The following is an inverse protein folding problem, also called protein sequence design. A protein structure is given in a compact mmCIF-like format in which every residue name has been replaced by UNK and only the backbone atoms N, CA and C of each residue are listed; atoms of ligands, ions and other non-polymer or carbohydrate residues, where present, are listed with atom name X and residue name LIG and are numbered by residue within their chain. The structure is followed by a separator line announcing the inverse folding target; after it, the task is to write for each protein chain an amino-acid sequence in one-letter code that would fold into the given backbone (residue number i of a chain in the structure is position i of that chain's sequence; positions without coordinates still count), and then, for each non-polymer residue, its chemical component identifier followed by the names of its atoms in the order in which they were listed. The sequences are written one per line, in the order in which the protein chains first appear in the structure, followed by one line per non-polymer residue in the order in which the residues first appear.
data_IF_741245664436
#
_entry.id   IF_741245664436
#
_cell.length_a   1.000
_cell.length_b   1.000
_cell.length_c   1.000
_cell.angle_alpha   90.00
_cell.angle_beta   90.00
_cell.angle_gamma   90.00
#
_symmetry.space_group_name_H-M   'P 1'
#
loop_
_entity.id
_entity.type
_entity.pdbx_description
1 polymer ?
#
# COMPACT_ATOMS: atom_id res chain seq x y z
N UNK A 1 9.58 -15.13 9.38
CA UNK A 1 9.97 -14.59 10.45
C UNK A 1 8.45 -13.75 11.29
N UNK A 2 8.14 -14.24 12.42
CA UNK A 2 7.31 -14.06 12.70
C UNK A 2 7.78 -12.16 13.48
N UNK A 3 6.86 -11.10 12.75
CA UNK A 3 6.88 -10.26 13.63
C UNK A 3 6.37 -9.90 14.87
N UNK A 4 7.59 -9.51 15.30
CA UNK A 4 7.29 -8.96 17.10
C UNK A 4 6.55 -8.01 17.09
N UNK A 5 5.03 -8.01 18.10
CA UNK A 5 4.62 -6.78 18.02
C UNK A 5 4.93 -5.83 19.06
N UNK A 6 5.10 -4.86 19.11
CA UNK A 6 5.27 -3.88 19.68
C UNK A 6 4.35 -3.14 20.93
N UNK A 7 4.18 -3.24 22.18
CA UNK A 7 3.48 -3.05 22.92
C UNK A 7 2.61 -1.40 22.60
N UNK A 8 1.22 -1.53 22.16
CA UNK A 8 0.26 -0.15 21.61
C UNK A 8 0.90 0.17 20.12
N UNK A 9 0.99 -0.72 19.69
CA UNK A 9 1.90 -0.55 17.92
C UNK A 9 1.22 -1.61 17.23
N UNK A 10 0.38 -2.18 17.38
CA UNK A 10 -0.60 -3.67 17.06
C UNK A 10 -0.97 -3.08 15.93
N UNK A 11 -0.65 -3.27 14.58
CA UNK A 11 -0.85 -3.27 13.21
C UNK A 11 -0.41 -2.36 12.16
N UNK A 12 0.56 -1.94 12.93
CA UNK A 12 1.69 -0.82 12.62
C UNK A 12 3.20 -2.04 12.12
N UNK A 13 2.78 -3.12 12.65
CA UNK A 13 4.18 -4.17 12.23
C UNK A 13 4.35 -4.11 10.76
N UNK A 14 5.30 -4.06 10.21
CA UNK A 14 5.95 -3.98 8.92
C UNK A 14 5.88 -2.84 8.04
N UNK A 15 5.29 -1.49 8.27
CA UNK A 15 5.18 -0.36 7.75
C UNK A 15 6.92 0.12 7.75
N UNK A 16 7.70 0.16 8.59
CA UNK A 16 8.55 0.44 8.64
C UNK A 16 9.47 0.28 7.49
N UNK A 17 9.21 -1.47 6.73
CA UNK A 17 10.13 -1.81 5.74
C UNK A 17 9.91 -1.07 4.83
N UNK A 18 8.77 -0.34 4.11
CA UNK A 18 9.05 0.49 3.12
C UNK A 18 9.32 1.98 3.25
N UNK A 19 9.30 2.24 4.30
CA UNK A 19 10.72 3.67 4.87
C UNK A 19 11.99 3.38 4.51
N UNK A 20 12.11 2.25 4.78
CA UNK A 20 13.43 1.36 4.59
C UNK A 20 13.99 1.48 3.68
N UNK A 21 13.04 0.83 2.37
CA UNK A 21 13.36 1.12 0.98
C UNK A 21 13.72 2.47 0.50
N UNK A 22 12.15 3.52 0.49
CA UNK A 22 12.63 4.98 0.46
C UNK A 22 13.85 5.42 0.62
N UNK A 23 14.37 5.01 2.23
CA UNK A 23 15.66 6.03 2.42
C UNK A 23 16.77 5.62 1.78
N UNK A 24 16.55 4.01 1.66
CA UNK A 24 17.96 3.31 1.12
C UNK A 24 17.60 4.10 -0.83
N UNK A 25 16.85 3.89 -1.66
CA UNK A 25 16.56 4.32 -3.14
C UNK A 25 17.05 6.02 -2.89
N UNK A 26 16.70 6.96 -1.95
CA UNK A 26 16.64 8.24 -2.25
C UNK A 26 18.25 8.88 -1.92
N UNK A 27 18.57 7.95 -0.57
CA UNK A 27 20.21 8.43 -0.20
C UNK A 27 20.65 7.98 -1.39
N UNK A 28 20.53 6.85 -1.92
CA UNK A 28 21.75 6.13 -3.16
C UNK A 28 21.39 7.35 -4.14
N UNK A 29 20.29 7.86 -4.49
CA UNK A 29 19.93 9.13 -5.76
C UNK A 29 20.86 10.49 -5.65
N UNK A 30 20.73 10.20 -4.62
CA UNK A 30 21.62 11.41 -3.86
C UNK A 30 22.68 11.92 -3.47
N UNK A 31 23.19 10.51 -3.11
CA UNK A 31 24.39 10.56 -2.82
C UNK A 31 25.77 9.69 -3.57
N UNK A 32 25.29 8.94 -4.29
CA UNK A 32 25.72 7.80 -5.14
C UNK A 32 25.87 6.36 -4.34
N UNK A 33 25.74 6.36 -2.61
CA UNK A 33 26.40 5.48 -1.85
C UNK A 33 26.17 4.16 -2.19
N UNK A 34 27.11 2.92 -2.25
CA UNK A 34 26.68 2.22 -2.78
C UNK A 34 26.19 0.91 -1.84
N UNK A 35 26.49 1.52 -0.80
CA UNK A 35 26.22 0.45 0.62
C UNK A 35 24.28 0.90 0.48
N UNK A 36 23.93 1.70 0.71
CA UNK A 36 22.39 2.26 0.17
C UNK A 36 21.75 1.35 -1.01
N UNK A 37 22.65 1.23 -2.40
CA UNK A 37 22.11 0.34 -3.10
C UNK A 37 22.45 -0.89 -3.09
N UNK A 38 23.37 -1.71 -2.22
CA UNK A 38 23.42 -2.87 -1.59
C UNK A 38 22.17 -3.25 -0.39
N UNK A 39 22.18 -2.53 0.01
CA UNK A 39 20.86 -3.06 1.01
C UNK A 39 19.28 -2.93 0.60
N UNK A 40 19.11 -2.15 -0.39
CA UNK A 40 18.09 -1.81 -0.87
C UNK A 40 17.86 -2.81 -2.23
N UNK A 41 18.34 -3.55 -2.92
CA UNK A 41 18.80 -4.90 -3.58
C UNK A 41 18.50 -6.13 -2.66
N UNK A 42 19.57 -6.20 -1.98
CA UNK A 42 19.30 -6.65 -0.86
C UNK A 42 17.73 -7.53 -0.37
N UNK A 43 17.16 -6.62 0.16
CA UNK A 43 15.83 -6.24 0.93
C UNK A 43 14.92 -6.88 -0.40
N UNK A 44 15.18 -6.23 -1.49
CA UNK A 44 14.19 -6.52 -2.89
C UNK A 44 14.06 -8.02 -3.11
N UNK A 45 15.51 -8.73 -3.20
CA UNK A 45 15.40 -10.33 -3.14
C UNK A 45 14.64 -10.73 -2.09
N UNK A 46 14.69 -10.53 -0.98
CA UNK A 46 13.99 -10.97 -0.07
C UNK A 46 12.71 -10.97 0.52
N UNK A 47 11.86 -9.71 -0.31
CA UNK A 47 10.41 -9.67 -0.71
C UNK A 47 10.36 -10.52 -1.78
N UNK A 48 10.83 -10.70 -2.59
CA UNK A 48 10.40 -11.92 -3.58
C UNK A 48 10.54 -12.87 -3.54
N UNK A 49 11.37 -14.04 -2.29
CA UNK A 49 11.32 -14.70 -1.92
C UNK A 49 9.65 -14.55 -0.84
N UNK A 50 9.47 -13.65 -0.01
CA UNK A 50 8.41 -13.54 0.59
C UNK A 50 7.11 -13.40 0.00
N UNK A 51 7.57 -12.66 -1.58
CA UNK A 51 5.93 -13.04 -2.43
C UNK A 51 5.85 -14.40 -2.97
N UNK A 52 6.90 -15.33 -3.26
CA UNK A 52 6.99 -16.05 -3.88
C UNK A 52 6.31 -17.31 -2.59
N UNK A 53 6.84 -17.65 -1.78
CA UNK A 53 6.16 -18.19 -0.03
C UNK A 53 4.66 -17.61 -0.26
N UNK A 54 3.77 -17.06 0.09
CA UNK A 54 2.75 -16.24 0.08
C UNK A 54 2.18 -16.72 -0.97
N UNK A 55 2.40 -16.69 -2.34
CA UNK A 55 1.78 -17.53 -3.46
C UNK A 55 1.68 -18.81 -3.35
N UNK A 56 2.61 -19.50 -3.33
CA UNK A 56 2.68 -21.34 -2.83
C UNK A 56 1.57 -21.49 -1.24
N UNK A 57 1.52 -20.67 -0.05
CA UNK A 57 1.15 -21.03 1.29
C UNK A 57 -0.31 -20.57 1.52
N UNK A 58 -0.65 -19.35 0.62
CA UNK A 58 -1.49 -18.64 0.93
C UNK A 58 -2.55 -18.41 -0.41
N UNK A 59 -2.65 -19.40 -1.51
CA UNK A 59 -2.89 -19.50 -2.87
C UNK A 59 -4.49 -18.50 -3.33
N UNK A 60 -5.17 -18.78 -2.05
CA UNK A 60 -6.58 -18.22 -2.29
C UNK A 60 -6.47 -16.21 -2.29
N UNK A 61 -5.03 -16.03 -1.45
CA UNK A 61 -5.54 -14.32 -1.52
C UNK A 61 -3.67 -14.27 -0.97
N UNK A 62 -2.86 -14.49 -1.71
CA UNK A 62 -1.63 -14.34 -1.35
C UNK A 62 -1.11 -13.71 -2.43
N UNK A 63 -1.13 -14.07 -3.89
CA UNK A 63 -0.87 -14.35 -5.13
C UNK A 63 -0.73 -12.32 -5.23
N UNK A 64 0.92 -11.99 -5.31
CA UNK A 64 1.14 -11.35 -5.26
C UNK A 64 1.10 -10.19 -3.70
N UNK A 65 0.93 -10.82 -2.80
CA UNK A 65 1.05 -9.98 -1.64
C UNK A 65 2.79 -10.09 -1.12
N UNK A 66 3.08 -8.77 -0.77
CA UNK A 66 4.27 -8.67 -0.41
C UNK A 66 4.22 -7.98 1.58
N UNK A 67 3.42 -7.38 2.13
CA UNK A 67 3.21 -6.65 3.13
C UNK A 67 3.46 -7.67 4.25
N UNK A 68 3.90 -7.14 5.07
CA UNK A 68 4.35 -7.18 6.54
C UNK A 68 3.26 -7.31 8.03
N UNK A 69 2.07 -6.92 7.74
CA UNK A 69 0.89 -6.79 8.18
C UNK A 69 0.44 -8.19 8.89
N UNK A 70 0.39 -7.57 10.43
CA UNK A 70 -0.13 -8.49 11.35
C UNK A 70 -1.25 -9.53 11.35
N UNK A 71 -1.00 -10.73 11.36
CA UNK A 71 -2.37 -12.22 10.94
C UNK A 71 -2.66 -11.76 9.83
N UNK A 72 -1.56 -11.47 8.63
CA UNK A 72 -2.14 -11.72 7.23
C UNK A 72 -3.07 -12.57 6.71
N UNK A 73 -3.26 -14.05 7.22
CA UNK A 73 -3.59 -14.78 6.44
C UNK A 73 -5.06 -14.61 7.11
N UNK A 74 -5.22 -14.61 8.32
CA UNK A 74 -6.83 -14.69 8.96
C UNK A 74 -7.24 -13.40 8.26
N UNK A 75 -7.34 -12.21 7.89
CA UNK A 75 -7.24 -10.58 7.83
C UNK A 75 -7.86 -10.74 6.33
N UNK A 76 -6.59 -11.40 5.49
CA UNK A 76 -6.72 -11.32 4.00
C UNK A 76 -7.85 -11.95 3.37
N UNK A 77 -8.50 -13.77 3.46
CA UNK A 77 -8.81 -14.51 3.50
C UNK A 77 -10.56 -14.51 3.95
N UNK A 78 -10.41 -13.68 5.10
CA UNK A 78 -11.65 -12.84 5.81
C UNK A 78 -11.93 -11.85 4.62
N UNK A 79 -11.42 -10.74 4.67
CA UNK A 79 -11.34 -9.65 3.73
C UNK A 79 -11.75 -10.21 1.96
N UNK A 80 -11.14 -11.37 1.59
CA UNK A 80 -11.44 -11.51 0.79
C UNK A 80 -13.02 -12.20 0.24
N UNK A 81 -13.80 -12.61 1.53
CA UNK A 81 -14.88 -13.51 1.15
C UNK A 81 -15.99 -12.30 1.63
N UNK A 82 -15.76 -10.96 1.55
CA UNK A 82 -16.32 -9.88 2.05
C UNK A 82 -16.42 -10.05 4.09
N UNK A 83 -15.73 -10.33 4.59
CA UNK A 83 -16.23 -10.04 5.81
C UNK A 83 -15.33 -9.18 6.20
N UNK A 84 -15.92 -7.78 6.28
CA UNK A 84 -15.41 -6.56 7.05
C UNK A 84 -14.56 -6.82 8.64
N UNK A 85 -16.11 -7.31 9.74
CA UNK A 85 -15.45 -6.93 10.96
C UNK A 85 -14.04 -7.57 11.25
N UNK A 86 -13.07 -8.32 10.81
CA UNK A 86 -11.53 -8.30 10.84
C UNK A 86 -10.92 -7.49 10.29
N UNK A 87 -11.30 -6.78 9.35
CA UNK A 87 -10.81 -5.77 8.61
C UNK A 87 -10.96 -4.09 9.98
N UNK A 88 -12.09 -3.82 9.91
CA UNK A 88 -12.77 -2.84 10.39
C UNK A 88 -12.09 -2.65 12.32
N UNK A 89 -11.61 -4.03 12.57
CA UNK A 89 -11.02 -4.21 14.10
C UNK A 89 -9.59 -4.19 13.61
N UNK A 90 -9.03 -4.14 13.06
CA UNK A 90 -7.55 -4.36 12.83
C UNK A 90 -7.09 -2.61 12.68
N UNK A 91 -5.67 -2.24 13.02
CA UNK A 91 -5.80 -1.19 12.94
C UNK A 91 -5.16 -0.72 11.54
N UNK A 92 -5.44 -0.49 10.86
CA UNK A 92 -5.10 0.69 9.65
C UNK A 92 -4.25 -0.27 8.74
N UNK A 93 -4.78 -1.42 8.04
CA UNK A 93 -4.34 -2.28 7.79
C UNK A 93 -3.53 -1.55 6.22
N UNK A 94 -4.33 -0.99 5.44
CA UNK A 94 -3.78 -0.51 3.66
C UNK A 94 -2.88 0.92 4.52
N UNK A 95 -3.21 1.53 5.03
CA UNK A 95 -1.82 2.73 6.09
C UNK A 95 -0.47 1.71 6.01
N UNK A 96 -0.85 1.12 6.50
CA UNK A 96 0.84 -0.25 6.59
C UNK A 96 0.97 -0.56 5.20
N UNK A 97 0.33 -1.03 4.14
CA UNK A 97 0.92 -1.44 3.23
C UNK A 97 0.99 -0.54 2.31
N UNK A 98 0.45 0.89 2.69
CA UNK A 98 0.81 1.92 1.29
C UNK A 98 2.28 2.25 1.28
N UNK A 99 2.95 2.10 2.67
CA UNK A 99 4.18 2.43 3.06
C UNK A 99 5.21 1.09 2.64
N UNK A 100 4.87 0.27 2.25
CA UNK A 100 5.17 -0.83 1.35
C UNK A 100 5.36 -0.27 -0.36
N UNK A 101 4.43 -0.12 -0.50
CA UNK A 101 4.21 0.23 -2.04
C UNK A 101 5.05 1.25 -2.90
N UNK A 102 5.05 2.53 -1.55
CA UNK A 102 5.58 3.27 -1.59
C UNK A 102 7.48 3.61 -1.63
N UNK A 103 7.72 2.41 -0.71
CA UNK A 103 8.89 2.25 -0.58
C UNK A 103 9.49 1.21 -2.05
N UNK A 104 8.53 0.27 -2.78
CA UNK A 104 9.02 -0.39 -4.03
C UNK A 104 9.31 0.57 -5.24
N UNK A 105 8.05 1.63 -5.38
CA UNK A 105 7.72 2.80 -6.21
C UNK A 105 9.10 3.81 -6.19
N UNK A 106 9.69 4.27 -5.06
CA UNK A 106 10.74 5.12 -4.79
C UNK A 106 12.27 4.10 -5.06
N UNK A 107 12.30 2.56 -5.11
CA UNK A 107 13.20 1.98 -5.14
C UNK A 107 13.41 1.64 -6.59
N UNK A 108 12.12 1.70 -7.41
CA UNK A 108 12.46 1.41 -9.01
C UNK A 108 12.60 3.08 -9.65
N UNK A 109 12.38 4.43 -9.05
CA UNK A 109 12.37 5.38 -9.11
C UNK A 109 13.93 6.16 -9.25
N UNK A 110 14.30 6.07 -7.89
CA UNK A 110 15.15 6.91 -7.61
C UNK A 110 16.48 5.27 -7.52
N UNK A 111 16.25 4.23 -7.14
CA UNK A 111 16.85 3.07 -7.12
C UNK A 111 17.47 2.71 -8.26
N UNK A 112 16.53 3.15 -9.34
CA UNK A 112 16.91 2.69 -10.81
C UNK A 112 16.93 0.66 -10.62
N UNK A 113 15.80 0.19 -9.76
CA UNK A 113 15.18 -1.27 -10.05
C UNK A 113 14.06 -2.08 -10.67
N UNK A 114 14.58 -2.88 -11.75
CA UNK A 114 13.22 -2.88 -12.78
C UNK A 114 12.86 -4.27 -11.84
N UNK A 115 13.28 -5.00 -10.58
CA UNK A 115 13.14 -5.81 -9.92
C UNK A 115 11.72 -5.08 -8.93
N UNK A 116 12.24 -3.79 -8.24
CA UNK A 116 11.61 -3.10 -7.48
C UNK A 116 10.12 -2.68 -8.45
N UNK A 117 10.30 -2.63 -9.51
CA UNK A 117 9.21 -1.90 -10.51
C UNK A 117 8.06 -3.41 -10.89
N UNK A 118 8.72 -4.50 -10.71
CA UNK A 118 8.04 -5.86 -10.84
C UNK A 118 6.95 -6.15 -9.59
N UNK A 119 8.02 -5.80 -8.50
CA UNK A 119 6.99 -6.08 -7.29
C UNK A 119 5.77 -4.67 -6.96
N UNK A 120 5.94 -3.93 -6.99
CA UNK A 120 5.65 -2.74 -7.01
C UNK A 120 4.09 -3.11 -8.14
N UNK A 121 4.27 -3.21 -8.95
CA UNK A 121 3.16 -3.79 -10.03
C UNK A 121 2.61 -4.96 -9.62
N UNK A 122 2.72 -6.08 -9.35
CA UNK A 122 2.62 -7.48 -8.56
C UNK A 122 1.67 -6.75 -7.15
N UNK A 123 2.11 -6.39 -6.57
CA UNK A 123 1.48 -5.96 -5.14
C UNK A 123 0.42 -4.88 -6.10
N UNK A 124 0.04 -4.13 -6.75
CA UNK A 124 -1.15 -3.24 -6.82
C UNK A 124 -2.05 -4.26 -7.88
N UNK A 125 -1.41 -5.29 -8.50
CA UNK A 125 -2.81 -6.13 -8.83
C UNK A 125 -3.27 -7.05 -7.59
N UNK A 126 -2.22 -7.49 -6.77
CA UNK A 126 -2.53 -8.10 -5.47
C UNK A 126 -4.29 -6.89 -5.22
N UNK A 127 -3.94 -5.73 -4.70
CA UNK A 127 -4.33 -4.73 -4.09
C UNK A 127 -5.88 -4.54 -4.91
N UNK A 128 -6.14 -4.40 -6.20
CA UNK A 128 -7.03 -4.34 -7.14
C UNK A 128 -7.78 -5.81 -6.94
N UNK A 129 -7.49 -6.93 -6.97
CA UNK A 129 -7.90 -8.55 -6.78
C UNK A 129 -8.41 -8.63 -5.63
N UNK A 130 -8.21 -8.30 -3.87
CA UNK A 130 -8.16 -8.64 -3.02
C UNK A 130 -9.50 -7.82 -2.79
N UNK A 131 -9.67 -6.10 -3.14
CA UNK A 131 -10.94 -5.66 -3.61
C UNK A 131 -12.18 -5.53 -4.54
N UNK A 132 -11.79 -6.91 -5.87
CA UNK A 132 -12.44 -7.32 -6.52
C UNK A 132 -13.88 -7.50 -6.64
N UNK A 133 -14.14 -8.03 -5.75
CA UNK A 133 -15.69 -8.54 -5.09
C UNK A 133 -16.60 -7.26 -4.35
N UNK A 134 -15.79 -6.39 -3.83
CA UNK A 134 -16.31 -5.25 -3.54
C UNK A 134 -17.28 -3.87 -4.41
N UNK A 135 -18.78 -3.34 -4.29
CA UNK A 135 -19.25 -2.72 -4.68
C UNK A 135 -18.72 -1.17 -4.11
N UNK A 136 -19.19 -0.40 -4.74
CA UNK A 136 -18.51 0.92 -4.45
C UNK A 136 -18.70 1.55 -3.14
N UNK A 137 -20.14 1.16 -2.33
CA UNK A 137 -20.44 1.59 -0.80
C UNK A 137 -19.47 1.05 -0.29
N UNK A 138 -19.42 -0.46 0.03
CA UNK A 138 -18.09 -1.61 0.35
C UNK A 138 -16.36 -0.95 0.53
N UNK A 139 -16.12 -0.10 -0.95
CA UNK A 139 -15.00 0.47 -1.06
C UNK A 139 -15.09 1.87 0.08
N UNK A 140 -16.41 2.42 0.15
CA UNK A 140 -16.24 4.01 0.43
C UNK A 140 -15.79 3.53 2.20
N UNK A 141 -17.13 2.48 2.63
CA UNK A 141 -16.86 1.75 3.83
C UNK A 141 -15.79 1.48 4.47
N UNK A 142 -14.86 0.69 3.66
CA UNK A 142 -13.48 0.29 3.49
C UNK A 142 -12.21 1.39 4.00
N UNK A 143 -12.58 2.50 3.11
CA UNK A 143 -12.09 3.73 3.51
C UNK A 143 -12.16 4.83 4.30
N UNK A 144 -13.42 4.64 5.33
CA UNK A 144 -13.39 4.91 6.60
C UNK A 144 -12.00 4.96 7.74
N UNK A 145 -11.69 3.39 7.49
CA UNK A 145 -10.72 2.82 7.98
C UNK A 145 -8.94 4.01 7.49
N UNK A 146 -8.20 4.21 8.27
CA UNK A 146 -6.58 4.90 7.68
C UNK A 146 -5.96 3.88 6.61
N UNK A 147 -6.17 4.52 5.40
CA UNK A 147 -5.67 3.67 4.08
C UNK A 147 -4.31 4.62 3.67
N UNK A 148 -3.76 5.55 4.21
CA UNK A 148 -2.54 6.44 3.49
C UNK A 148 -2.94 7.08 2.29
N UNK A 149 -2.15 6.88 1.27
CA UNK A 149 -2.36 7.78 -0.27
C UNK A 149 -2.31 6.47 -0.72
N UNK A 150 -3.32 5.25 -0.74
CA UNK A 150 -3.68 3.86 -1.85
C UNK A 150 -3.73 4.82 -3.17
N UNK A 151 -4.65 6.07 -3.35
CA UNK A 151 -5.23 6.56 -4.21
C UNK A 151 -3.93 6.89 -4.89
N UNK A 152 -2.90 7.65 -4.63
CA UNK A 152 -1.66 7.86 -5.23
C UNK A 152 -0.70 6.85 -5.80
N UNK A 153 -0.50 5.25 -4.91
CA UNK A 153 0.15 4.45 -5.59
C UNK A 153 -0.70 4.04 -6.51
N UNK A 154 -2.14 4.07 -7.17
CA UNK A 154 -2.71 3.19 -8.21
C UNK A 154 -2.01 4.81 -9.25
N UNK A 155 -2.40 5.69 -9.19
CA UNK A 155 -2.52 6.65 -10.03
C UNK A 155 -0.81 6.71 -10.58
N UNK A 156 0.17 6.22 -9.72
CA UNK A 156 1.35 6.56 -9.94
C UNK A 156 1.70 5.14 -10.87
N UNK A 157 0.67 4.07 -10.63
CA UNK A 157 1.36 3.04 -11.40
C UNK A 157 0.39 2.88 -12.99
N UNK A 158 -0.98 4.06 -12.87
CA UNK A 158 -1.18 4.21 -13.90
C UNK A 158 -0.45 5.17 -14.84
N UNK A 159 0.25 5.77 -14.43
CA UNK A 159 1.22 6.87 -14.95
C UNK A 159 2.33 6.35 -15.26
N UNK A 160 2.96 5.17 -14.83
CA UNK A 160 3.98 4.19 -15.35
C UNK A 160 3.49 3.25 -16.73
N UNK A 161 2.67 2.78 -16.50
CA UNK A 161 1.82 1.82 -17.10
C UNK A 161 0.93 2.35 -18.58
N UNK A 162 0.27 2.97 -18.54
CA UNK A 162 -0.96 3.47 -19.10
C UNK A 162 -2.37 2.53 -18.97
N UNK A 163 -1.88 1.67 -17.90
CA UNK A 163 -2.74 0.65 -18.06
C UNK A 163 -3.92 1.18 -17.19
N UNK A 164 -5.14 1.29 -17.91
CA UNK A 164 -6.47 1.67 -17.60
C UNK A 164 -6.72 1.08 -16.42
N UNK A 165 -6.37 -0.10 -15.82
CA UNK A 165 -7.07 -0.62 -14.35
C UNK A 165 -6.69 0.03 -13.33
N UNK A 166 -5.56 0.77 -13.73
CA UNK A 166 -4.96 1.43 -12.32
C UNK A 166 -5.32 2.75 -12.53
N UNK A 167 -5.71 3.27 -13.04
CA UNK A 167 -6.36 4.32 -13.13
C UNK A 167 -7.57 4.17 -12.47
N UNK A 168 -8.56 3.21 -12.61
CA UNK A 168 -9.97 2.81 -11.83
C UNK A 168 -9.51 2.14 -10.54
N UNK A 169 -8.64 2.12 -10.43
CA UNK A 169 -8.50 1.23 -9.16
C UNK A 169 -7.99 2.99 -8.15
N UNK A 170 -7.17 3.70 -8.53
CA UNK A 170 -6.89 4.80 -8.23
C UNK A 170 -8.16 5.96 -7.77
N UNK A 171 -9.15 5.45 -8.56
CA UNK A 171 -10.77 6.53 -8.46
C UNK A 171 -11.23 5.56 -7.14
N UNK A 172 -11.26 4.21 -7.35
CA UNK A 172 -11.81 3.41 -6.19
C UNK A 172 -11.32 4.22 -5.09
N UNK A 173 -10.37 3.64 -4.79
CA UNK A 173 -9.68 4.08 -3.44
C UNK A 173 -9.91 5.54 -3.13
N UNK A 174 -10.26 6.47 -3.62
CA UNK A 174 -10.48 7.81 -3.52
C UNK A 174 -11.75 7.83 -2.31
N UNK A 175 -11.20 8.19 -1.44
CA UNK A 175 -12.59 8.51 -0.32
C UNK A 175 -13.26 9.79 -0.62
N UNK A 176 -14.21 9.52 -1.22
CA UNK A 176 -15.58 10.35 -1.67
C UNK A 176 -15.88 11.05 -0.38
N UNK A 177 -16.22 10.74 0.75
CA UNK A 177 -16.80 11.32 1.62
C UNK A 177 -16.07 12.48 2.30
N UNK A 178 -14.45 12.82 1.71
CA UNK A 178 -13.69 13.61 2.23
C UNK A 178 -13.48 14.40 1.35
N UNK A 179 -13.38 13.90 0.16
CA UNK A 179 -13.01 14.34 -1.46
C UNK A 179 -13.86 15.34 -2.01
N UNK A 180 -14.90 14.93 -2.29
CA UNK A 180 -15.99 15.28 -3.00
C UNK A 180 -16.83 16.72 -2.67
N UNK A 181 -16.79 17.11 -1.08
CA UNK A 181 -17.44 18.21 -0.68
C UNK A 181 -15.95 19.39 -0.77
N UNK A 182 -14.36 18.82 -0.13
CA UNK A 182 -13.33 19.80 -0.46
C UNK A 182 -13.55 20.00 -2.49
N UNK A 183 -13.82 19.22 -3.04
CA UNK A 183 -13.79 19.42 -4.55
C UNK A 183 -14.87 20.83 -5.21
N UNK A 184 -15.57 21.17 -4.36
CA UNK A 184 -16.61 21.35 -4.47
C UNK A 184 -16.39 22.67 -3.49
N UNK A 185 -15.28 23.44 -2.95
CA UNK A 185 -14.84 24.75 -2.35
C UNK A 185 -15.98 24.08 -0.71
N UNK A 186 -16.09 23.31 -0.11
CA UNK A 186 -16.58 22.96 1.08
C UNK A 186 -15.98 22.73 2.24
N UNK A 187 -15.33 23.39 2.81
CA UNK A 187 -14.50 22.44 4.13
C UNK A 187 -15.17 21.97 4.97
N UNK A 188 -14.60 20.33 5.12
CA UNK A 188 -14.97 19.50 5.76
C UNK A 188 -13.82 18.72 6.87
N UNK A 189 -12.65 19.51 7.25
CA UNK A 189 -11.91 19.03 7.52
C UNK A 189 -11.41 19.20 9.16
N UNK A 190 -12.59 20.02 9.58
CA UNK A 190 -12.60 20.43 11.00
C UNK A 190 -12.20 19.13 11.93
N UNK A 191 -11.85 18.99 12.94
CA UNK A 191 -11.42 17.54 14.05
C UNK A 191 -11.14 16.36 13.08
N UNK A 192 -10.76 16.80 11.94
CA UNK A 192 -10.02 15.41 10.95
C UNK A 192 -8.23 15.09 11.21
N UNK A 193 -8.15 14.26 11.53
CA UNK A 193 -6.61 14.02 12.04
C UNK A 193 -5.78 14.25 10.69
N UNK A 194 -5.05 14.77 10.56
CA UNK A 194 -4.22 15.49 9.38
C UNK A 194 -3.11 14.11 8.62
N UNK A 195 -2.70 13.30 10.05
CA UNK A 195 -1.98 12.67 8.87
C UNK A 195 -2.85 11.08 8.07
N UNK A 196 -4.26 10.87 8.66
CA UNK A 196 -5.15 10.24 7.96
C UNK A 196 -5.42 10.90 6.95
N UNK A 197 -5.13 12.79 6.67
CA UNK A 197 -6.68 12.67 5.48
C UNK A 197 -5.47 13.61 4.30
N UNK A 198 -4.11 14.08 4.87
CA UNK A 198 -3.27 14.73 3.72
C UNK A 198 -2.86 13.71 2.37
N UNK A 199 -2.17 12.18 3.30
CA UNK A 199 -1.74 11.47 1.60
C UNK A 199 -2.83 11.49 0.88
N UNK A 200 -4.27 11.95 1.06
CA UNK A 200 -5.57 11.05 0.13
C UNK A 200 -5.82 12.27 -0.87
N UNK A 201 -5.08 13.95 -0.59
CA UNK A 201 -5.06 15.20 -1.75
C UNK A 201 -3.94 14.68 -2.28
N UNK A 202 -3.06 13.77 -2.34
CA UNK A 202 -2.14 14.05 -2.98
C UNK A 202 -2.27 13.46 -3.95
N UNK A 203 -2.61 12.19 -3.61
CA UNK A 203 -3.41 11.12 -5.10
C UNK A 203 -4.61 11.58 -5.67
N UNK A 204 -5.57 12.40 -5.16
CA UNK A 204 -6.62 12.96 -6.09
C UNK A 204 -6.16 13.91 -6.64
N UNK A 205 -5.17 15.05 -6.29
CA UNK A 205 -4.20 15.72 -7.64
C UNK A 205 -3.66 14.96 -8.65
N UNK A 206 -3.54 14.18 -8.65
CA UNK A 206 -2.51 13.26 -9.63
C UNK A 206 -3.16 12.66 -10.57
#
# INVERSE_FOLDING_TARGET
VKAETYPNWDGLDGHIAGHYLSAMAINFAATGNKECRERMEYMLTELRECLKANEINNAEWGAGYIGGFPNSAALWSAFKKGDFNIYLSAWAPFYNLHKMYAGLRDAWLYGDSDEAKALFLQFCDWGIGITATFNDEQMQTMLNMEHGGMNEIFADAYQITGNEKYLLAARRFSHNQLLEPLSKGIDNLDNKHANTQIPKFIGFTR
#
